data_IF_582783313055
#
_entry.id   IF_582783313055
#
_cell.length_a   1.000
_cell.length_b   1.000
_cell.length_c   1.000
_cell.angle_alpha   90.00
_cell.angle_beta   90.00
_cell.angle_gamma   90.00
#
_symmetry.space_group_name_H-M   'P 1'
#
loop_
_entity.id
_entity.type
_entity.pdbx_description
1 polymer ?
#
# COMPACT_ATOMS: atom_id res chain seq x y z
N UNK A 1 5.79 -73.94 49.58
CA UNK A 1 6.28 -74.95 48.93
C UNK A 1 6.60 -74.33 47.83
N UNK A 2 8.20 -73.63 47.43
CA UNK A 2 8.58 -72.98 46.99
C UNK A 2 9.93 -74.28 45.70
N UNK A 3 10.00 -74.50 44.94
CA UNK A 3 11.03 -73.57 43.90
C UNK A 3 11.00 -72.72 42.62
N UNK A 4 11.05 -71.37 42.24
CA UNK A 4 12.36 -71.02 41.82
C UNK A 4 13.30 -71.31 41.36
N UNK A 5 13.86 -70.51 39.83
CA UNK A 5 14.96 -70.16 39.21
C UNK A 5 15.02 -69.28 38.13
N UNK A 6 15.94 -67.70 37.97
CA UNK A 6 16.47 -67.77 38.46
C UNK A 6 17.72 -66.99 37.08
N UNK A 7 18.17 -65.35 37.83
CA UNK A 7 18.51 -64.64 36.96
C UNK A 7 19.89 -64.69 35.87
N UNK A 8 20.77 -64.40 34.98
CA UNK A 8 20.91 -62.47 34.83
C UNK A 8 21.56 -62.22 33.45
N UNK A 9 22.12 -61.66 33.39
CA UNK A 9 22.12 -60.34 32.45
C UNK A 9 22.56 -59.89 31.24
N UNK A 10 22.84 -59.10 30.30
CA UNK A 10 23.44 -57.95 29.83
C UNK A 10 23.99 -56.52 29.65
N UNK A 11 25.15 -56.13 29.85
CA UNK A 11 25.35 -55.28 30.40
C UNK A 11 26.16 -54.41 28.89
N UNK A 12 25.95 -52.99 28.77
CA UNK A 12 26.88 -52.41 27.59
C UNK A 12 26.38 -51.52 26.66
N UNK A 13 26.27 -50.18 26.72
CA UNK A 13 26.36 -48.84 26.17
C UNK A 13 28.32 -48.75 26.02
N UNK A 14 28.67 -49.14 24.52
CA UNK A 14 29.72 -48.79 23.93
C UNK A 14 29.13 -47.28 22.85
N UNK A 15 29.43 -46.09 22.93
CA UNK A 15 29.49 -45.11 21.87
C UNK A 15 30.47 -45.27 20.89
N UNK A 16 29.67 -45.19 19.97
CA UNK A 16 30.42 -45.17 18.53
C UNK A 16 30.90 -43.53 17.75
N UNK A 17 32.20 -43.36 17.32
CA UNK A 17 32.65 -41.75 17.08
C UNK A 17 32.03 -41.12 16.41
N UNK A 18 31.74 -39.68 16.48
CA UNK A 18 31.66 -38.97 15.68
C UNK A 18 32.64 -39.11 14.20
N UNK A 19 32.33 -39.44 13.11
CA UNK A 19 33.03 -38.91 11.85
C UNK A 19 32.27 -37.50 11.44
N UNK A 20 33.60 -36.65 11.57
CA UNK A 20 33.39 -35.42 10.91
C UNK A 20 33.62 -35.34 9.44
N UNK A 21 33.22 -35.04 8.72
CA UNK A 21 33.24 -34.30 7.24
C UNK A 21 34.60 -33.57 7.13
N UNK A 22 35.77 -33.86 6.50
CA UNK A 22 36.89 -33.74 5.83
C UNK A 22 36.65 -32.28 5.32
N UNK A 23 37.11 -30.71 5.37
CA UNK A 23 36.80 -29.82 4.49
C UNK A 23 37.62 -29.87 3.53
N UNK A 24 37.32 -30.17 2.13
CA UNK A 24 37.74 -30.46 0.65
C UNK A 24 37.42 -28.83 0.58
N UNK A 25 38.64 -27.76 0.43
CA UNK A 25 38.58 -26.22 -0.47
C UNK A 25 38.03 -27.16 -1.83
N UNK A 26 37.07 -26.20 -2.24
CA UNK A 26 36.90 -26.20 -3.95
C UNK A 26 37.07 -25.00 -4.28
N UNK A 27 38.04 -24.13 -4.53
CA UNK A 27 38.27 -22.61 -5.13
C UNK A 27 37.68 -23.23 -6.69
N UNK A 28 36.53 -22.37 -6.80
CA UNK A 28 35.77 -22.69 -8.25
C UNK A 28 35.32 -21.18 -8.13
N UNK A 29 35.87 -19.97 -8.58
CA UNK A 29 35.42 -18.93 -9.87
C UNK A 29 34.80 -19.45 -10.76
N UNK A 30 33.36 -18.78 -10.72
CA UNK A 30 32.65 -18.85 -11.69
C UNK A 30 32.30 -17.56 -12.04
N UNK A 31 32.80 -17.31 -13.18
CA UNK A 31 32.05 -15.72 -13.91
C UNK A 31 30.51 -16.20 -14.41
N UNK A 32 30.04 -15.14 -14.42
CA UNK A 32 28.57 -15.02 -14.59
C UNK A 32 28.14 -13.68 -15.35
N UNK A 33 28.21 -13.79 -16.80
CA UNK A 33 28.24 -12.86 -17.65
C UNK A 33 26.79 -13.02 -18.20
N UNK A 34 25.88 -12.11 -17.76
CA UNK A 34 24.73 -11.84 -18.89
C UNK A 34 24.20 -12.92 -19.81
N UNK A 35 22.65 -13.13 -19.60
CA UNK A 35 21.66 -13.00 -21.05
C UNK A 35 20.64 -11.80 -20.30
N UNK A 36 20.12 -10.09 -20.78
CA UNK A 36 18.76 -9.59 -20.86
C UNK A 36 18.21 -9.76 -21.25
N UNK A 37 16.76 -10.42 -21.78
CA UNK A 37 16.67 -10.98 -22.72
C UNK A 37 14.89 -10.03 -22.20
N UNK A 38 14.87 -8.92 -22.92
CA UNK A 38 14.02 -8.12 -23.10
C UNK A 38 12.33 -8.85 -23.36
N UNK A 39 11.41 -9.07 -23.00
CA UNK A 39 10.23 -9.80 -22.95
C UNK A 39 9.27 -8.32 -22.65
N UNK A 40 8.74 -7.74 -24.33
CA UNK A 40 7.95 -6.98 -24.28
C UNK A 40 6.60 -7.63 -24.63
N UNK A 41 5.39 -8.02 -23.48
CA UNK A 41 4.55 -8.68 -23.39
C UNK A 41 3.12 -7.48 -23.44
N UNK A 42 3.05 -7.34 -25.03
CA UNK A 42 1.56 -6.57 -25.06
C UNK A 42 0.37 -7.90 -24.86
N UNK A 43 -0.15 -6.94 -24.32
CA UNK A 43 -1.47 -8.49 -23.69
C UNK A 43 -3.10 -7.71 -24.07
N UNK A 44 -3.56 -8.39 -24.67
CA UNK A 44 -5.35 -7.96 -24.27
C UNK A 44 -5.63 -8.99 -23.45
N UNK A 45 -6.27 -8.59 -22.68
CA UNK A 45 -7.53 -9.37 -22.22
C UNK A 45 -8.72 -9.24 -21.83
N UNK A 46 -9.42 -9.25 -22.77
CA UNK A 46 -10.68 -9.39 -22.86
C UNK A 46 -11.34 -10.39 -21.38
N UNK A 47 -11.99 -9.69 -20.44
CA UNK A 47 -12.54 -10.60 -19.48
C UNK A 47 -13.72 -10.82 -20.15
N UNK A 48 -14.31 -12.19 -19.69
CA UNK A 48 -15.40 -12.50 -20.49
C UNK A 48 -16.41 -12.29 -18.81
N UNK A 49 -17.52 -11.61 -19.03
CA UNK A 49 -18.27 -11.70 -17.92
C UNK A 49 -19.26 -12.66 -17.60
N UNK A 50 -18.79 -13.53 -16.30
CA UNK A 50 -20.55 -13.97 -16.19
C UNK A 50 -21.36 -13.51 -15.36
N UNK A 51 -22.49 -13.88 -16.54
CA UNK A 51 -23.52 -12.78 -16.76
C UNK A 51 -24.48 -12.94 -15.11
N UNK A 52 -24.58 -11.60 -14.59
CA UNK A 52 -25.55 -11.23 -13.78
C UNK A 52 -27.02 -10.70 -13.95
N UNK A 53 -27.83 -10.89 -14.02
CA UNK A 53 -29.20 -10.14 -14.86
C UNK A 53 -29.41 -9.50 -13.98
N UNK A 54 -29.16 -8.17 -14.38
CA UNK A 54 -29.88 -6.83 -13.48
C UNK A 54 -29.32 -5.65 -14.46
N UNK A 55 -29.80 -4.81 -15.16
CA UNK A 55 -29.69 -3.61 -16.24
C UNK A 55 -28.93 -2.46 -15.86
N UNK A 56 -27.74 -1.89 -16.33
CA UNK A 56 -27.48 -0.62 -16.64
C UNK A 56 -26.31 -1.05 -17.71
N UNK A 57 -27.29 -1.14 -18.65
CA UNK A 57 -26.34 -0.79 -20.38
C UNK A 57 -26.34 0.41 -20.54
N UNK A 58 -25.25 1.67 -20.24
CA UNK A 58 -25.13 2.80 -20.70
C UNK A 58 -23.67 3.49 -20.43
N UNK A 59 -22.39 3.35 -19.37
CA UNK A 59 -21.60 3.77 -18.95
C UNK A 59 -20.56 3.51 -20.27
N UNK A 60 -20.56 2.49 -20.93
CA UNK A 60 -19.19 2.25 -21.56
C UNK A 60 -18.82 2.70 -23.06
N UNK A 61 -19.99 2.92 -23.41
CA UNK A 61 -19.82 3.86 -24.72
C UNK A 61 -19.34 5.44 -24.64
N UNK A 62 -19.30 5.94 -23.57
CA UNK A 62 -19.06 6.89 -23.17
C UNK A 62 -17.65 7.56 -23.11
N UNK A 63 -16.80 6.70 -23.60
CA UNK A 63 -15.32 6.97 -22.85
C UNK A 63 -14.16 7.01 -24.38
N UNK A 64 -14.72 6.04 -25.24
CA UNK A 64 -14.54 6.45 -26.58
C UNK A 64 -14.85 7.37 -27.38
N UNK A 65 -16.06 7.86 -26.88
CA UNK A 65 -16.23 9.43 -27.71
C UNK A 65 -15.53 11.01 -27.64
N UNK A 66 -15.13 10.23 -26.30
CA UNK A 66 -14.25 11.56 -25.69
C UNK A 66 -12.55 11.48 -26.14
N UNK A 67 -12.56 10.69 -27.02
CA UNK A 67 -10.67 11.00 -27.60
C UNK A 67 -10.43 11.19 -28.88
N UNK A 68 -11.80 12.31 -29.44
CA UNK A 68 -12.08 12.29 -30.91
C UNK A 68 -12.67 13.76 -31.22
N UNK A 69 -12.86 14.72 -30.24
CA UNK A 69 -13.74 15.73 -30.33
C UNK A 69 -12.53 17.34 -29.95
N UNK A 70 -11.35 16.67 -29.71
CA UNK A 70 -10.50 17.90 -29.62
C UNK A 70 -9.20 18.47 -30.57
N UNK A 71 -10.06 18.60 -31.73
CA UNK A 71 -9.38 18.98 -33.04
C UNK A 71 -9.77 20.02 -33.74
N UNK A 72 -10.02 21.62 -33.16
CA UNK A 72 -10.06 22.68 -33.85
C UNK A 72 -9.28 23.77 -32.89
N UNK A 73 -8.64 24.58 -33.89
CA UNK A 73 -7.90 25.55 -33.62
C UNK A 73 -8.33 27.19 -33.07
N UNK A 74 -7.93 26.80 -31.86
CA UNK A 74 -8.20 28.05 -31.50
C UNK A 74 -6.85 29.40 -31.52
N UNK A 75 -7.49 30.00 -32.75
CA UNK A 75 -6.88 31.67 -32.67
C UNK A 75 -5.74 31.92 -32.07
N UNK A 76 -4.80 32.25 -32.65
CA UNK A 76 -3.39 33.47 -32.71
C UNK A 76 -3.73 34.37 -32.05
N UNK A 77 -2.83 34.27 -31.12
CA UNK A 77 -2.33 35.03 -29.74
C UNK A 77 -0.44 34.77 -30.36
N UNK A 78 0.39 35.92 -30.11
CA UNK A 78 0.92 36.62 -30.46
C UNK A 78 1.84 35.80 -30.02
N UNK A 79 2.97 34.45 -30.03
CA UNK A 79 4.29 34.02 -29.86
C UNK A 79 5.27 35.30 -29.06
N UNK A 80 4.74 35.87 -27.99
CA UNK A 80 6.21 36.73 -27.57
C UNK A 80 7.27 35.60 -26.74
N UNK A 81 7.76 35.55 -27.89
CA UNK A 81 9.37 35.00 -27.00
C UNK A 81 9.40 35.52 -25.90
N UNK A 82 9.33 34.73 -24.46
CA UNK A 82 9.27 35.22 -22.80
C UNK A 82 10.94 35.19 -22.78
N UNK A 83 11.48 36.56 -22.39
CA UNK A 83 13.12 36.23 -22.76
C UNK A 83 14.02 35.43 -21.40
N UNK A 84 13.30 34.12 -20.75
CA UNK A 84 13.64 34.27 -19.76
C UNK A 84 13.03 32.67 -19.14
N UNK A 85 12.30 31.88 -20.15
CA UNK A 85 11.52 30.65 -19.88
C UNK A 85 12.42 29.12 -19.72
N UNK A 86 13.39 29.29 -20.34
CA UNK A 86 13.99 28.27 -19.95
C UNK A 86 14.89 28.32 -18.49
N UNK A 87 14.73 29.48 -17.41
CA UNK A 87 15.28 29.92 -16.67
C UNK A 87 14.40 29.80 -15.55
N UNK A 88 12.93 29.55 -15.73
CA UNK A 88 11.74 29.69 -14.84
C UNK A 88 10.89 27.84 -14.75
N UNK A 89 11.28 27.50 -13.60
CA UNK A 89 11.33 26.04 -13.01
C UNK A 89 10.63 26.13 -11.57
N UNK A 90 10.15 24.70 -10.97
CA UNK A 90 9.68 24.77 -10.09
C UNK A 90 9.51 23.00 -9.30
N UNK A 91 9.51 23.03 -8.32
CA UNK A 91 9.27 21.41 -7.47
C UNK A 91 7.96 21.50 -6.84
N UNK A 92 7.79 20.22 -6.76
CA UNK A 92 6.23 19.88 -5.63
C UNK A 92 6.84 19.31 -4.68
N UNK A 93 6.30 19.51 -3.58
CA UNK A 93 6.92 18.83 -2.38
C UNK A 93 5.47 18.66 -1.54
N UNK A 94 5.89 17.77 -0.19
CA UNK A 94 4.66 17.78 0.64
C UNK A 94 5.73 17.80 2.00
N UNK A 95 5.02 17.44 3.35
CA UNK A 95 5.26 17.21 4.69
C UNK A 95 6.41 15.77 4.48
N UNK A 96 6.63 15.22 3.73
CA UNK A 96 7.10 13.69 3.54
C UNK A 96 8.30 14.14 2.79
N UNK A 97 8.69 15.29 1.99
CA UNK A 97 9.97 15.80 1.23
C UNK A 97 10.76 15.84 2.13
N UNK A 98 10.76 16.53 3.36
CA UNK A 98 11.49 16.68 4.17
C UNK A 98 12.68 15.72 5.19
N UNK A 99 11.26 14.78 5.01
CA UNK A 99 11.86 13.66 5.75
C UNK A 99 12.62 12.60 4.78
N UNK A 100 12.21 12.33 3.70
CA UNK A 100 12.27 11.36 2.79
C UNK A 100 12.89 11.50 1.70
N UNK A 101 12.44 12.58 1.78
CA UNK A 101 13.13 13.22 0.23
C UNK A 101 11.71 13.16 -1.02
N UNK A 102 12.18 13.65 -1.93
CA UNK A 102 11.01 13.35 -3.06
C UNK A 102 10.52 11.90 -3.49
N UNK A 103 8.98 11.57 -3.04
CA UNK A 103 8.93 10.42 -3.49
C UNK A 103 8.79 10.36 -5.14
N UNK A 104 9.25 8.87 -5.30
CA UNK A 104 9.48 8.10 -7.09
C UNK A 104 10.96 8.74 -7.50
N UNK A 105 11.82 9.26 -6.58
CA UNK A 105 13.06 9.38 -6.77
C UNK A 105 13.85 8.16 -7.71
N UNK A 106 13.27 6.69 -7.25
CA UNK A 106 13.91 5.96 -7.70
C UNK A 106 13.37 5.00 -9.19
N UNK A 107 12.38 5.83 -9.34
CA UNK A 107 12.02 5.66 -10.54
C UNK A 107 12.24 6.22 -11.88
N UNK A 108 13.03 5.91 -12.77
CA UNK A 108 13.47 6.67 -14.12
C UNK A 108 12.34 7.48 -15.03
N UNK A 109 11.20 7.13 -14.80
CA UNK A 109 10.07 7.54 -15.22
C UNK A 109 9.90 8.85 -14.71
N UNK A 110 10.16 9.17 -13.24
CA UNK A 110 9.33 10.15 -12.62
C UNK A 110 10.51 11.33 -12.37
N UNK A 111 10.03 12.77 -12.61
CA UNK A 111 11.33 13.71 -12.45
C UNK A 111 11.42 13.79 -10.88
N UNK A 112 12.12 14.13 -10.25
CA UNK A 112 12.66 15.07 -8.97
C UNK A 112 11.30 15.99 -8.70
N UNK A 113 10.31 16.23 -8.18
CA UNK A 113 9.86 17.07 -7.91
C UNK A 113 8.23 17.00 -8.53
N UNK A 114 8.27 15.92 -9.37
CA UNK A 114 6.86 15.61 -10.32
C UNK A 114 5.44 15.03 -9.45
N UNK A 115 6.11 14.28 -8.53
CA UNK A 115 4.81 13.84 -7.93
C UNK A 115 4.24 14.87 -6.74
N UNK A 116 2.40 14.22 -6.89
CA UNK A 116 1.98 15.20 -5.59
C UNK A 116 1.08 13.86 -5.23
N UNK A 117 0.47 13.98 -4.01
CA UNK A 117 -0.37 13.39 -3.13
C UNK A 117 -1.72 13.66 -3.29
N UNK A 118 -3.19 13.03 -3.49
CA UNK A 118 -4.66 13.07 -3.38
C UNK A 118 -4.46 13.76 -2.01
N UNK A 119 -5.71 14.59 -1.55
CA UNK A 119 -5.98 15.18 -0.64
C UNK A 119 -5.16 14.97 0.55
N UNK A 120 -3.56 15.19 0.07
CA UNK A 120 -2.79 16.61 1.08
C UNK A 120 -2.36 17.70 0.17
N UNK A 121 -1.73 18.55 0.75
CA UNK A 121 -0.85 20.25 0.88
C UNK A 121 -0.22 19.37 0.38
N UNK A 122 0.01 20.17 -1.10
CA UNK A 122 1.18 20.07 -2.04
C UNK A 122 1.67 21.86 -2.34
N UNK A 123 2.81 21.76 -1.94
CA UNK A 123 3.75 23.25 -1.75
C UNK A 123 4.64 23.50 -3.00
N UNK A 124 4.35 24.30 -4.16
CA UNK A 124 5.08 24.23 -5.14
C UNK A 124 6.01 25.86 -4.99
N UNK A 125 7.33 25.43 -5.20
CA UNK A 125 7.99 26.09 -4.56
C UNK A 125 8.97 26.25 -6.03
N UNK A 126 9.44 27.74 -6.58
CA UNK A 126 10.20 27.87 -7.73
C UNK A 126 11.67 27.82 -7.37
N UNK A 127 12.26 26.79 -8.77
CA UNK A 127 13.70 26.46 -8.39
C UNK A 127 14.62 26.86 -9.36
N UNK A 128 13.83 28.62 -10.05
CA UNK A 128 14.32 28.92 -10.90
C UNK A 128 15.44 29.42 -10.77
N UNK A 129 16.25 29.89 -11.98
CA UNK A 129 17.75 30.49 -11.93
C UNK A 129 17.82 31.99 -12.41
N UNK A 130 16.81 32.07 -12.69
CA UNK A 130 16.62 33.89 -12.67
C UNK A 130 17.41 34.77 -11.90
N UNK A 131 18.39 35.47 -12.11
CA UNK A 131 18.82 36.35 -11.22
C UNK A 131 17.76 36.66 -9.99
N UNK A 132 18.34 37.32 -8.75
CA UNK A 132 17.70 37.64 -7.84
C UNK A 132 17.47 38.86 -8.26
N UNK A 133 18.12 39.62 -8.89
CA UNK A 133 17.22 41.20 -8.88
C UNK A 133 16.28 41.52 -9.87
N UNK A 134 16.46 40.15 -10.60
CA UNK A 134 15.01 39.88 -11.58
C UNK A 134 14.27 38.99 -11.57
N UNK A 135 14.31 38.73 -10.26
CA UNK A 135 12.66 37.96 -9.24
C UNK A 135 12.57 39.08 -8.40
N UNK A 136 13.18 39.60 -7.72
CA UNK A 136 12.51 40.78 -7.28
C UNK A 136 11.81 41.60 -7.75
N UNK A 137 11.73 41.55 -9.01
CA UNK A 137 10.82 42.79 -10.36
C UNK A 137 10.08 42.06 -10.49
N UNK A 138 9.35 40.75 -10.12
CA UNK A 138 8.32 40.01 -10.54
C UNK A 138 7.13 39.62 -9.61
N UNK A 139 6.05 39.56 -9.90
CA UNK A 139 4.80 38.47 -9.81
C UNK A 139 5.20 37.06 -9.86
N UNK A 140 5.15 36.12 -8.98
CA UNK A 140 4.90 34.71 -9.60
C UNK A 140 2.96 34.49 -9.65
N UNK A 141 2.93 34.19 -10.36
CA UNK A 141 1.16 33.43 -10.81
C UNK A 141 1.24 31.52 -11.21
N UNK A 142 0.40 31.94 -10.44
CA UNK A 142 0.15 29.55 -10.86
C UNK A 142 -0.73 29.47 -11.32
N UNK A 143 -1.45 28.29 -11.80
CA UNK A 143 -2.67 28.08 -12.39
C UNK A 143 -2.33 26.35 -12.53
N UNK A 144 -3.77 25.41 -12.09
CA UNK A 144 -3.60 24.61 -12.29
C UNK A 144 -5.12 24.12 -13.45
N UNK A 145 -4.33 23.08 -14.50
CA UNK A 145 -5.37 22.67 -15.95
C UNK A 145 -5.92 23.72 -16.53
N UNK A 146 -5.58 25.17 -16.54
CA UNK A 146 -5.94 26.41 -16.99
C UNK A 146 -7.01 27.03 -15.65
N UNK A 147 -6.75 26.64 -14.78
CA UNK A 147 -7.73 27.86 -13.40
C UNK A 147 -7.01 29.18 -13.94
N UNK A 148 -7.95 30.28 -13.05
CA UNK A 148 -7.40 31.29 -13.10
C UNK A 148 -6.17 31.46 -12.05
N UNK A 149 -5.34 31.86 -12.84
CA UNK A 149 -4.02 32.11 -11.75
C UNK A 149 -4.22 32.93 -10.39
N UNK A 150 -3.22 32.23 -9.53
CA UNK A 150 -3.28 33.23 -8.44
C UNK A 150 -1.98 33.63 -8.32
N UNK A 151 -1.77 35.34 -8.16
CA UNK A 151 -0.57 35.59 -7.59
C UNK A 151 -0.16 35.73 -6.18
N UNK A 152 1.23 34.57 -6.46
CA UNK A 152 1.92 34.27 -4.73
C UNK A 152 2.81 34.04 -5.10
N UNK A 153 3.84 34.13 -3.63
CA UNK A 153 5.14 34.04 -4.10
C UNK A 153 5.74 32.19 -3.31
N UNK A 154 4.41 31.67 -2.97
CA UNK A 154 4.42 29.97 -2.60
C UNK A 154 2.77 29.21 -2.70
N UNK A 155 2.59 28.55 -3.60
CA UNK A 155 1.59 28.21 -4.41
C UNK A 155 1.18 26.62 -3.42
N UNK A 156 0.13 26.76 -2.54
CA UNK A 156 -0.44 25.81 -2.01
C UNK A 156 -1.55 25.17 -2.61
N UNK A 157 -1.68 23.68 -3.37
CA UNK A 157 -2.79 22.91 -3.65
C UNK A 157 -2.62 21.82 -3.23
N UNK A 158 -4.15 21.28 -3.36
CA UNK A 158 -4.81 20.12 -2.72
C UNK A 158 -5.77 19.56 -3.96
N UNK A 159 -4.81 18.21 -4.32
CA UNK A 159 -5.29 17.28 -5.45
C UNK A 159 -6.34 16.49 -4.92
N UNK A 160 -7.80 16.93 -5.86
CA UNK A 160 -8.84 15.92 -4.90
C UNK A 160 -8.94 14.38 -5.57
N UNK A 161 -7.84 13.86 -6.79
CA UNK A 161 -8.07 12.73 -7.34
C UNK A 161 -6.76 12.43 -7.74
N UNK A 162 -6.51 11.07 -7.58
CA UNK A 162 -5.27 10.45 -8.53
C UNK A 162 -5.35 11.38 -10.03
N UNK A 163 -4.29 11.62 -10.62
CA UNK A 163 -4.64 12.05 -11.91
C UNK A 163 -3.03 12.89 -12.23
N UNK A 164 -3.50 13.19 -13.77
CA UNK A 164 -2.27 14.75 -14.09
C UNK A 164 -2.93 15.43 -14.67
N UNK A 165 -2.12 16.46 -14.08
CA UNK A 165 -2.03 18.12 -13.62
C UNK A 165 -1.65 18.73 -14.70
N UNK A 166 -1.63 19.65 -15.24
CA UNK A 166 -0.64 20.22 -15.89
C UNK A 166 -0.69 21.72 -14.83
N UNK A 167 0.38 22.41 -14.10
CA UNK A 167 0.67 23.10 -13.17
C UNK A 167 1.33 24.14 -14.15
N UNK A 168 1.07 25.49 -14.10
CA UNK A 168 1.63 26.32 -14.91
C UNK A 168 2.14 27.43 -14.05
N UNK A 169 3.40 28.00 -14.08
CA UNK A 169 4.21 28.97 -12.98
C UNK A 169 4.24 30.42 -14.14
N UNK A 170 3.88 31.51 -13.78
CA UNK A 170 3.89 32.72 -14.83
C UNK A 170 5.04 33.71 -13.97
N UNK A 171 5.48 34.21 -14.81
CA UNK A 171 6.38 35.43 -14.17
C UNK A 171 6.14 36.98 -14.74
N UNK A 172 5.52 37.38 -13.93
CA UNK A 172 5.00 39.06 -14.70
C UNK A 172 6.08 40.19 -13.95
N UNK A 173 6.21 41.25 -14.83
CA UNK A 173 6.41 42.27 -14.30
C UNK A 173 6.14 43.30 -13.34
N UNK A 174 6.45 43.75 -12.19
CA UNK A 174 5.92 44.31 -11.10
C UNK A 174 5.29 45.88 -11.87
N UNK A 175 6.00 46.50 -12.13
CA UNK A 175 5.70 47.76 -13.46
C UNK A 175 4.35 47.99 -14.26
N UNK A 176 5.38 47.05 -14.99
CA UNK A 176 4.71 46.75 -16.80
C UNK A 176 3.36 45.61 -16.62
N UNK A 177 3.22 45.07 -15.82
CA UNK A 177 2.19 44.22 -15.62
C UNK A 177 2.35 42.86 -16.78
N UNK A 178 3.39 43.02 -17.48
CA UNK A 178 3.64 42.42 -18.85
C UNK A 178 4.28 40.75 -18.15
N UNK A 179 3.44 39.81 -19.15
CA UNK A 179 3.74 38.24 -18.87
C UNK A 179 5.83 37.94 -19.24
N UNK A 180 6.64 37.99 -18.75
CA UNK A 180 8.24 38.21 -18.73
C UNK A 180 8.69 36.52 -18.99
N UNK A 181 7.91 35.75 -18.36
CA UNK A 181 8.41 34.02 -18.34
C UNK A 181 6.86 33.48 -18.07
N UNK A 182 7.20 32.30 -18.74
CA UNK A 182 6.24 30.89 -18.28
C UNK A 182 6.88 29.75 -18.17
N UNK A 183 6.66 28.89 -16.88
CA UNK A 183 6.80 27.03 -17.33
C UNK A 183 5.95 26.67 -16.87
N UNK A 184 4.99 25.40 -17.52
CA UNK A 184 4.65 24.48 -17.46
C UNK A 184 4.86 23.14 -16.77
N UNK A 185 4.77 22.08 -15.96
CA UNK A 185 5.16 20.70 -15.74
C UNK A 185 3.60 20.07 -15.29
N UNK A 186 3.86 18.85 -15.58
CA UNK A 186 3.12 18.03 -15.88
C UNK A 186 3.20 17.49 -14.56
N UNK A 187 2.35 17.67 -13.51
CA UNK A 187 2.51 17.00 -11.86
C UNK A 187 1.28 15.34 -12.28
N UNK A 188 2.45 14.74 -11.49
CA UNK A 188 1.64 13.20 -11.38
C UNK A 188 1.06 13.46 -9.89
N UNK A 189 -0.43 13.35 -9.68
CA UNK A 189 -0.93 12.68 -8.45
C UNK A 189 -1.54 11.33 -8.05
N UNK A 190 -0.95 11.19 -6.81
CA UNK A 190 -0.80 9.58 -6.91
C UNK A 190 -0.99 9.17 -5.36
N UNK A 191 -1.55 8.32 -4.73
CA UNK A 191 -1.66 7.48 -3.39
C UNK A 191 -0.03 7.15 -3.56
N UNK A 192 1.17 7.65 -2.40
CA UNK A 192 1.99 7.08 -1.61
C UNK A 192 1.52 6.21 -0.91
N UNK A 193 1.95 4.81 -0.78
CA UNK A 193 2.14 3.49 0.46
C UNK A 193 3.52 3.69 1.16
N UNK A 194 3.94 3.54 2.19
CA UNK A 194 5.06 4.00 2.94
C UNK A 194 4.89 2.99 3.84
N UNK A 195 6.11 2.61 4.72
CA UNK A 195 6.59 1.91 6.16
C UNK A 195 5.77 2.74 6.95
N UNK A 196 5.05 1.91 7.74
CA UNK A 196 4.04 2.44 8.83
C UNK A 196 5.38 3.24 10.16
N UNK A 197 6.37 3.08 10.25
CA UNK A 197 6.78 3.45 10.89
C UNK A 197 7.51 5.12 10.96
N UNK A 198 7.30 5.09 9.37
CA UNK A 198 8.12 6.26 8.74
C UNK A 198 6.54 7.20 8.33
N UNK A 199 5.68 6.92 8.71
CA UNK A 199 4.34 7.79 8.34
C UNK A 199 4.35 9.15 9.31
N UNK A 200 3.66 10.49 9.61
CA UNK A 200 3.46 11.17 10.23
C UNK A 200 2.47 10.28 11.56
N UNK A 201 2.43 11.11 12.47
CA UNK A 201 1.97 10.78 13.63
C UNK A 201 -0.04 11.20 13.28
N UNK A 202 -0.14 12.34 12.47
CA UNK A 202 -1.06 12.17 11.60
C UNK A 202 -1.57 11.47 10.75
N UNK A 203 -0.88 11.00 9.82
CA UNK A 203 -1.12 10.09 8.74
C UNK A 203 -1.52 8.66 9.50
N UNK A 204 -0.69 8.04 10.14
CA UNK A 204 -0.75 7.11 11.13
C UNK A 204 -1.81 7.01 11.60
N UNK A 205 -2.32 7.41 12.20
CA UNK A 205 -3.49 7.76 13.39
C UNK A 205 -4.45 8.04 12.28
N UNK A 206 -4.94 8.55 11.18
CA UNK A 206 -5.58 8.53 10.20
C UNK A 206 -5.74 7.31 9.75
N UNK A 207 -5.05 6.16 9.47
CA UNK A 207 -5.25 5.21 8.91
C UNK A 207 -5.47 4.32 10.11
N UNK A 208 -5.16 4.37 10.97
CA UNK A 208 -5.33 3.29 12.20
C UNK A 208 -6.76 3.48 12.56
N UNK A 209 -7.41 5.12 12.73
CA UNK A 209 -9.36 5.39 12.94
C UNK A 209 -9.94 4.74 11.53
N UNK A 210 -9.15 4.82 10.71
CA UNK A 210 -10.09 4.59 9.22
C UNK A 210 -10.34 2.81 9.58
N UNK A 211 -8.74 2.10 9.91
CA UNK A 211 -9.08 0.91 9.71
C UNK A 211 -10.26 0.31 10.92
N UNK A 212 -9.81 1.02 11.74
CA UNK A 212 -10.97 0.71 13.37
C UNK A 212 -12.45 1.37 13.19
N UNK A 213 -13.06 1.96 12.08
CA UNK A 213 -13.89 1.75 11.69
C UNK A 213 -14.60 0.69 11.10
N UNK A 214 -13.85 0.06 9.62
CA UNK A 214 -13.86 -0.93 8.81
C UNK A 214 -13.87 -1.92 9.80
N UNK A 215 -13.33 -2.10 11.28
CA UNK A 215 -13.24 -3.18 12.05
C UNK A 215 -14.49 -3.37 12.52
N UNK A 216 -14.54 -2.05 12.83
CA UNK A 216 -15.71 -2.34 14.35
C UNK A 216 -17.50 -1.97 13.65
N UNK A 217 -17.48 -1.41 12.11
CA UNK A 217 -18.79 -1.27 12.02
C UNK A 217 -19.68 -2.40 11.04
N UNK A 218 -20.31 -2.67 11.70
CA UNK A 218 -21.49 -3.95 10.68
C UNK A 218 -21.55 -3.47 9.10
N UNK A 219 -21.18 -4.59 8.56
CA UNK A 219 -21.54 -3.79 7.40
C UNK A 219 -22.75 -3.18 6.61
N UNK A 220 -24.04 -3.47 6.98
CA UNK A 220 -25.03 -3.03 6.86
C UNK A 220 -24.90 -1.43 7.46
N UNK A 221 -24.74 -0.68 8.16
CA UNK A 221 -24.53 0.40 8.90
C UNK A 221 -23.59 1.28 8.00
N UNK A 222 -22.56 0.66 7.58
CA UNK A 222 -21.26 0.93 7.04
C UNK A 222 -21.54 1.31 5.78
N UNK A 223 -22.40 0.62 4.82
CA UNK A 223 -22.83 0.61 3.83
C UNK A 223 -23.75 2.19 3.47
N UNK A 224 -24.97 2.12 4.47
CA UNK A 224 -25.71 3.49 4.69
C UNK A 224 -24.80 4.60 5.74
N UNK A 225 -24.07 4.96 5.84
CA UNK A 225 -22.97 5.96 6.55
C UNK A 225 -21.95 6.34 5.21
N UNK A 226 -21.16 5.44 4.55
CA UNK A 226 -19.74 5.27 3.53
C UNK A 226 -20.48 4.89 2.10
N UNK A 227 -21.60 4.57 1.68
CA UNK A 227 -21.94 4.41 0.57
C UNK A 227 -21.99 3.15 0.53
N UNK A 228 -22.69 2.67 -0.84
CA UNK A 228 -22.96 1.34 -1.29
C UNK A 228 -21.19 0.16 -1.29
N UNK A 229 -20.30 0.96 -1.76
CA UNK A 229 -18.86 -0.18 -1.77
C UNK A 229 -18.41 -0.30 -0.44
N UNK A 230 -18.86 0.14 0.57
CA UNK A 230 -18.36 0.18 2.03
C UNK A 230 -18.44 -1.39 1.98
N UNK A 231 -17.06 -2.20 2.42
CA UNK A 231 -16.87 -3.45 3.07
C UNK A 231 -16.57 -3.81 4.53
N UNK A 232 -17.19 -4.15 5.46
CA UNK A 232 -16.47 -4.42 6.94
C UNK A 232 -14.76 -5.43 6.79
N UNK A 233 -14.44 -5.67 7.76
CA UNK A 233 -13.26 -6.65 7.85
C UNK A 233 -14.01 -8.38 7.59
N UNK A 234 -15.40 -8.07 8.41
CA UNK A 234 -15.51 -9.48 8.00
C UNK A 234 -15.59 -10.46 6.46
N UNK A 235 -16.14 -9.19 5.91
CA UNK A 235 -16.61 -9.44 3.98
C UNK A 235 -14.84 -9.73 3.83
N UNK A 236 -14.37 -8.88 4.04
CA UNK A 236 -12.80 -9.28 3.28
C UNK A 236 -12.27 -10.52 4.15
N UNK A 237 -12.05 -11.07 5.13
CA UNK A 237 -11.89 -12.62 6.09
C UNK A 237 -12.60 -13.70 5.33
N UNK A 238 -13.84 -13.43 5.35
CA UNK A 238 -14.59 -14.61 4.31
C UNK A 238 -14.20 -14.48 2.94
N UNK A 239 -14.33 -13.20 2.40
CA UNK A 239 -13.68 -13.39 0.33
C UNK A 239 -12.20 -14.64 0.77
N UNK A 240 -11.43 -13.93 1.04
CA UNK A 240 -9.70 -14.27 1.59
C UNK A 240 -10.03 -15.88 1.62
N UNK A 241 -10.75 -16.61 3.30
CA UNK A 241 -11.10 -17.75 3.27
C UNK A 241 -11.82 -18.67 2.12
N UNK A 242 -13.20 -18.04 1.57
CA UNK A 242 -13.60 -19.01 0.71
C UNK A 242 -12.74 -18.99 -0.38
N UNK A 243 -11.87 -18.34 -0.99
CA UNK A 243 -10.67 -18.39 -2.07
C UNK A 243 -9.41 -19.15 -1.62
N UNK A 244 -8.93 -19.11 -0.68
CA UNK A 244 -7.92 -19.39 -0.46
C UNK A 244 -7.87 -20.86 -0.04
N UNK A 245 -9.23 -21.45 1.44
CA UNK A 245 -10.17 -22.91 1.95
C UNK A 245 -10.72 -23.48 1.09
N UNK A 246 -10.84 -22.95 -0.31
CA UNK A 246 -11.75 -24.02 -1.42
C UNK A 246 -11.30 -25.12 -1.07
N UNK A 247 -12.60 -26.12 -1.06
CA UNK A 247 -11.59 -27.46 -1.39
C UNK A 247 -11.21 -28.17 -2.41
N UNK A 248 -11.05 -27.36 -3.58
CA UNK A 248 -11.19 -28.18 -5.01
C UNK A 248 -9.75 -27.48 -5.53
N UNK A 249 -9.40 -26.23 -4.81
CA UNK A 249 -8.00 -26.01 -5.07
C UNK A 249 -7.95 -24.78 -4.23
N UNK A 250 -6.71 -24.08 -3.71
CA UNK A 250 -6.10 -22.62 -3.36
C UNK A 250 -6.63 -21.70 -4.36
N UNK A 251 -7.10 -21.01 -3.99
CA UNK A 251 -7.42 -19.75 -5.77
C UNK A 251 -6.56 -18.22 -5.28
N UNK A 252 -6.11 -18.29 -4.13
CA UNK A 252 -5.24 -17.02 -3.43
C UNK A 252 -3.88 -17.25 -3.68
N UNK A 253 -3.05 -18.63 -3.25
CA UNK A 253 -2.12 -18.48 -2.86
C UNK A 253 -1.13 -19.70 -3.82
N UNK A 254 -1.34 -20.47 -3.95
CA UNK A 254 -0.90 -21.48 -4.77
C UNK A 254 -1.09 -21.30 -6.16
N UNK A 255 -0.76 -20.27 -6.88
CA UNK A 255 -0.69 -20.38 -8.51
C UNK A 255 -0.27 -18.94 -9.36
N UNK A 256 0.03 -18.82 -10.35
CA UNK A 256 0.17 -17.55 -10.95
C UNK A 256 -0.53 -16.22 -10.63
N UNK A 257 -1.88 -16.61 -10.08
CA UNK A 257 -3.16 -15.37 -9.32
C UNK A 257 -2.33 -14.83 -8.08
N UNK A 258 -1.78 -15.42 -7.37
CA UNK A 258 -1.12 -15.10 -6.08
C UNK A 258 -1.04 -13.51 -5.86
N UNK A 259 0.21 -12.71 -6.73
CA UNK A 259 0.25 -11.61 -6.88
C UNK A 259 -0.30 -10.95 -6.88
N UNK A 260 -1.02 -11.07 -8.07
CA UNK A 260 -2.01 -10.00 -8.72
C UNK A 260 -3.77 -9.91 -7.57
N UNK A 261 -3.89 -10.79 -7.81
CA UNK A 261 -4.98 -11.30 -6.43
C UNK A 261 -4.72 -9.98 -5.09
N UNK A 262 -3.88 -10.58 -4.77
CA UNK A 262 -3.57 -9.96 -3.24
C UNK A 262 -2.95 -8.10 -3.55
N UNK A 263 -2.65 -7.87 -4.53
CA UNK A 263 -2.04 -6.22 -5.00
C UNK A 263 -3.83 -6.10 -5.36
N UNK A 264 -5.12 -6.30 -5.86
CA UNK A 264 -6.13 -6.26 -6.14
C UNK A 264 -6.95 -6.62 -5.08
N UNK A 265 -6.57 -6.93 -4.04
CA UNK A 265 -7.66 -7.05 -2.27
C UNK A 265 -6.62 -5.85 -1.73
N UNK A 266 -5.80 -5.48 -1.56
CA UNK A 266 -4.87 -4.70 -0.93
C UNK A 266 -5.91 -3.08 -1.59
N UNK A 267 -5.89 -3.37 -2.52
CA UNK A 267 -6.41 -1.83 -3.41
C UNK A 267 -7.85 -1.45 -3.54
N UNK A 268 -8.88 -2.54 -2.99
CA UNK A 268 -10.07 -3.25 -2.73
C UNK A 268 -9.87 -2.38 -1.11
N UNK A 269 -9.36 -3.19 -0.33
CA UNK A 269 -9.04 -2.72 1.20
C UNK A 269 -8.75 -1.19 1.09
N UNK A 270 -7.71 -0.57 0.69
CA UNK A 270 -7.58 0.85 0.58
C UNK A 270 -8.15 1.86 0.10
N UNK A 271 -9.34 0.85 -0.88
CA UNK A 271 -10.56 1.73 -1.27
C UNK A 271 -11.22 2.24 -0.58
N UNK A 272 -11.49 1.13 0.44
CA UNK A 272 -12.82 1.14 1.41
C UNK A 272 -12.37 1.92 2.54
N UNK A 273 -11.24 1.99 2.64
CA UNK A 273 -10.21 2.86 3.89
C UNK A 273 -11.00 4.17 3.64
N UNK A 274 -10.69 5.01 1.94
CA UNK A 274 -10.64 6.02 1.25
C UNK A 274 -12.14 6.28 1.41
N UNK A 275 -13.03 5.53 1.95
CA UNK A 275 -14.51 6.05 1.97
C UNK A 275 -15.00 6.82 2.99
N UNK A 276 -13.75 5.91 4.07
CA UNK A 276 -13.65 6.87 5.77
C UNK A 276 -13.26 7.83 5.94
N UNK A 277 -11.98 7.61 5.30
CA UNK A 277 -10.58 9.12 5.14
C UNK A 277 -10.00 8.69 3.86
N UNK A 278 -10.31 10.34 3.03
CA UNK A 278 -9.60 10.16 1.49
C UNK A 278 -8.13 10.18 1.27
N UNK A 279 -7.62 10.88 2.41
CA UNK A 279 -5.95 10.72 2.74
C UNK A 279 -5.39 9.72 2.70
N UNK A 280 -6.02 8.62 3.32
CA UNK A 280 -5.67 7.38 3.91
C UNK A 280 -4.82 6.55 2.52
N UNK A 281 -3.72 5.66 2.92
CA UNK A 281 -3.14 4.74 1.91
C UNK A 281 -2.74 3.32 2.90
N UNK A 282 -2.49 2.13 2.24
CA UNK A 282 -2.38 1.35 3.12
C UNK A 282 -1.09 0.93 3.21
N UNK A 283 -0.15 1.23 4.49
CA UNK A 283 0.90 1.41 5.03
C UNK A 283 1.24 0.01 4.98
N UNK A 284 2.85 -0.37 4.52
CA UNK A 284 3.50 -1.71 4.43
C UNK A 284 4.31 -1.51 5.75
N UNK A 285 4.39 -2.88 6.10
CA UNK A 285 4.92 -3.36 7.52
C UNK A 285 6.09 -3.98 7.11
N UNK A 286 7.48 -3.47 6.92
CA UNK A 286 8.80 -3.85 6.86
C UNK A 286 9.33 -4.88 8.33
N UNK A 287 8.81 -6.52 7.90
CA UNK A 287 9.05 -7.33 9.01
C UNK A 287 10.45 -7.72 9.32
N UNK A 288 11.38 -7.56 8.03
CA UNK A 288 12.50 -7.94 8.20
C UNK A 288 12.90 -7.37 9.66
N UNK A 289 12.85 -6.19 9.69
CA UNK A 289 13.40 -5.57 11.13
C UNK A 289 13.05 -6.04 12.22
N UNK A 290 11.97 -6.64 12.14
CA UNK A 290 11.47 -7.73 13.69
C UNK A 290 12.37 -9.13 13.41
N UNK A 291 12.66 -9.02 12.42
CA UNK A 291 13.47 -10.86 12.19
C UNK A 291 14.61 -10.59 12.10
N UNK A 292 15.35 -9.07 11.85
CA UNK A 292 16.47 -8.95 12.41
C UNK A 292 16.91 -8.71 13.87
N UNK A 293 15.68 -8.29 14.73
CA UNK A 293 15.88 -8.36 16.26
C UNK A 293 15.81 -9.47 16.44
N UNK A 294 15.36 -10.37 15.96
CA UNK A 294 15.05 -11.97 16.48
C UNK A 294 16.10 -12.60 16.35
N UNK A 295 16.71 -12.78 15.34
CA UNK A 295 18.33 -13.27 14.84
C UNK A 295 19.34 -12.79 15.64
N UNK A 296 19.24 -11.32 15.97
CA UNK A 296 20.16 -10.24 17.34
C UNK A 296 19.84 -10.85 18.27
N UNK A 297 18.82 -11.11 19.03
CA UNK A 297 18.77 -11.62 20.21
C UNK A 297 18.77 -12.79 20.39
N UNK A 298 18.46 -13.87 19.34
CA UNK A 298 18.09 -15.36 19.40
C UNK A 298 17.14 -15.59 20.36
N UNK A 299 16.03 -14.93 20.13
CA UNK A 299 14.78 -15.22 21.08
C UNK A 299 13.16 -14.21 20.10
N UNK A 300 12.41 -15.00 19.97
CA UNK A 300 11.40 -14.77 19.49
C UNK A 300 10.34 -13.82 19.64
N UNK A 301 11.05 -13.30 21.50
CA UNK A 301 10.38 -12.32 22.01
C UNK A 301 10.64 -10.95 21.66
N UNK A 302 11.58 -10.96 21.19
CA UNK A 302 12.22 -9.39 20.51
C UNK A 302 11.14 -9.29 18.94
N UNK A 303 10.43 -10.27 18.71
CA UNK A 303 9.34 -10.14 17.48
C UNK A 303 8.34 -9.16 18.45
N UNK A 304 7.52 -9.78 19.15
CA UNK A 304 6.40 -9.46 19.70
C UNK A 304 6.97 -7.85 21.23
N UNK A 305 8.10 -7.39 20.79
CA UNK A 305 8.31 -5.95 21.98
C UNK A 305 8.56 -4.87 20.62
N UNK A 306 8.27 -5.29 19.53
CA UNK A 306 7.81 -4.41 18.73
C UNK A 306 7.04 -3.51 18.42
N UNK A 307 7.36 -1.88 18.66
CA UNK A 307 5.73 -1.24 18.29
C UNK A 307 4.71 -1.20 17.89
N UNK A 308 4.71 -2.24 16.54
CA UNK A 308 3.85 -2.86 15.94
C UNK A 308 2.54 -3.56 16.67
N UNK A 309 2.94 -4.39 17.38
CA UNK A 309 1.98 -4.89 18.76
C UNK A 309 1.56 -4.04 19.83
N UNK A 310 1.86 -2.46 19.53
CA UNK A 310 1.74 -1.64 21.02
C UNK A 310 0.30 -1.71 20.82
N UNK A 311 0.00 -0.91 21.99
CA UNK A 311 -1.60 -0.83 22.38
C UNK A 311 -2.30 0.34 21.28
N UNK A 312 -1.70 1.55 20.81
CA UNK A 312 -1.88 2.56 19.94
C UNK A 312 -1.91 1.83 18.37
N UNK A 313 -1.59 0.64 18.37
CA UNK A 313 -0.96 0.11 16.95
C UNK A 313 -2.19 -0.77 16.67
N UNK A 314 -1.53 -1.90 16.46
CA UNK A 314 -1.94 -3.49 16.47
C UNK A 314 -2.77 -4.19 17.51
N UNK A 315 -2.34 -3.57 18.52
CA UNK A 315 -2.40 -4.16 20.08
C UNK A 315 -1.64 -5.47 20.35
N UNK A 316 -1.71 -5.34 22.09
CA UNK A 316 -1.06 -6.89 22.63
C UNK A 316 -1.74 -8.24 22.51
N UNK A 317 -1.38 -9.52 22.54
CA UNK A 317 -1.88 -10.51 22.64
C UNK A 317 -1.71 -10.99 24.01
N UNK A 318 -3.05 -11.43 24.47
CA UNK A 318 -2.68 -12.18 25.94
C UNK A 318 -1.84 -13.73 26.07
N UNK A 319 -0.70 -13.62 26.95
CA UNK A 319 0.36 -15.03 26.50
C UNK A 319 -0.10 -16.10 27.27
N UNK A 320 -1.87 -16.15 27.76
CA UNK A 320 -2.88 -17.68 27.63
C UNK A 320 -3.22 -18.14 26.78
N UNK A 321 -4.22 -17.41 26.13
CA UNK A 321 -5.41 -17.21 25.12
C UNK A 321 -4.90 -16.62 23.86
N UNK A 322 -3.97 -16.19 23.45
CA UNK A 322 -3.04 -14.88 22.69
C UNK A 322 -4.58 -14.10 22.17
N UNK A 323 -5.66 -14.13 22.81
CA UNK A 323 -6.48 -12.52 21.98
C UNK A 323 -5.42 -11.59 21.96
N UNK A 324 -6.20 -10.73 21.02
CA UNK A 324 -5.53 -9.26 21.20
C UNK A 324 -7.01 -8.75 22.18
N UNK A 325 -6.30 -8.36 23.11
CA UNK A 325 -7.13 -8.06 24.72
C UNK A 325 -6.78 -6.48 24.89
N UNK A 326 -5.67 -5.65 23.88
CA UNK A 326 -5.88 -4.39 24.15
C UNK A 326 -5.69 -3.66 23.44
N UNK A 327 -5.47 -2.27 23.12
CA UNK A 327 -5.59 -1.48 21.91
C UNK A 327 -7.10 -1.02 21.13
N UNK A 328 -6.92 -0.63 20.33
CA UNK A 328 -8.28 -0.43 19.24
C UNK A 328 -8.95 -1.60 18.70
N UNK A 329 -8.42 -2.68 18.65
CA UNK A 329 -8.48 -3.97 17.84
C UNK A 329 -9.10 -5.37 18.41
N UNK A 330 -8.91 -4.60 20.40
CA UNK A 330 -9.24 -5.48 21.29
C UNK A 330 -10.33 -5.91 20.68
N UNK A 331 -10.43 -7.60 21.32
CA UNK A 331 -11.39 -8.46 20.84
C UNK A 331 -12.30 -8.41 19.97
N UNK A 332 -11.44 -8.03 18.68
CA UNK A 332 -11.66 -7.81 17.20
C UNK A 332 -12.74 -9.69 17.42
N UNK A 333 -14.10 -9.71 17.01
CA UNK A 333 -14.88 -11.10 16.62
C UNK A 333 -14.24 -11.39 15.83
N UNK A 334 -14.05 -12.96 15.11
CA UNK A 334 -14.35 -13.75 14.46
C UNK A 334 -15.87 -13.98 14.28
N UNK A 335 -16.00 -13.85 12.38
CA UNK A 335 -17.74 -14.47 12.37
C UNK A 335 -17.26 -16.21 12.63
N UNK A 336 -18.45 -16.30 13.42
CA UNK A 336 -18.84 -17.95 14.25
C UNK A 336 -20.46 -18.68 13.39
N UNK A 337 -20.25 -19.57 13.98
CA UNK A 337 -21.28 -20.00 13.31
C UNK A 337 -21.91 -19.94 11.90
N UNK A 338 -20.53 -20.37 11.13
CA UNK A 338 -20.88 -19.14 9.56
C UNK A 338 -21.08 -20.66 8.52
N UNK A 339 -21.62 -22.33 8.88
CA UNK A 339 -21.96 -22.64 8.36
C UNK A 339 -23.02 -22.48 7.15
N UNK A 340 -23.36 -21.86 7.96
CA UNK A 340 -24.84 -21.01 6.42
C UNK A 340 -24.35 -19.71 5.69
N UNK A 341 -22.80 -19.71 5.78
CA UNK A 341 -22.78 -18.67 5.27
C UNK A 341 -21.97 -18.93 4.14
N UNK A 342 -20.19 -19.94 4.63
CA UNK A 342 -19.48 -19.90 3.61
C UNK A 342 -19.24 -21.97 3.66
N UNK A 343 -18.76 -22.63 2.62
CA UNK A 343 -18.24 -23.63 3.28
C UNK A 343 -16.92 -24.11 3.63
N UNK A 344 -15.95 -23.01 3.53
CA UNK A 344 -14.61 -22.73 4.45
C UNK A 344 -15.46 -22.58 6.01
N UNK A 345 -15.21 -23.27 6.95
CA UNK A 345 -14.87 -22.61 8.24
C UNK A 345 -13.77 -23.83 8.89
N UNK A 346 -13.59 -23.43 9.77
CA UNK A 346 -12.65 -24.56 10.63
C UNK A 346 -13.67 -25.50 11.30
N UNK A 347 -13.27 -26.22 12.26
CA UNK A 347 -14.06 -27.61 12.59
C UNK A 347 -14.97 -26.84 14.00
N UNK A 348 -14.77 -25.44 14.30
CA UNK A 348 -15.74 -24.98 15.85
C UNK A 348 -16.50 -24.18 14.55
N UNK A 349 -16.84 -23.84 13.10
CA UNK A 349 -17.85 -22.97 12.43
C UNK A 349 -17.10 -21.60 12.45
N UNK A 350 -15.84 -21.21 12.40
CA UNK A 350 -15.61 -19.80 12.40
C UNK A 350 -15.05 -19.76 11.17
N UNK A 351 -15.18 -18.40 10.88
CA UNK A 351 -14.39 -17.95 9.53
C UNK A 351 -13.05 -18.06 9.26
N UNK A 352 -12.31 -19.47 9.23
CA UNK A 352 -10.90 -19.85 9.54
C UNK A 352 -10.77 -20.75 8.63
N UNK A 353 -9.71 -21.15 7.94
CA UNK A 353 -8.72 -21.97 7.23
C UNK A 353 -9.29 -23.30 7.58
N UNK A 354 -10.00 -24.00 6.76
CA UNK A 354 -9.91 -25.62 7.56
C UNK A 354 -9.16 -26.54 8.52
N UNK A 355 -7.93 -26.49 8.45
CA UNK A 355 -6.92 -26.22 9.20
C UNK A 355 -6.53 -25.75 10.20
N UNK A 356 -6.87 -24.80 10.60
CA UNK A 356 -7.19 -23.94 11.66
C UNK A 356 -7.85 -24.07 12.98
N UNK A 357 -7.11 -25.19 13.92
CA UNK A 357 -7.88 -25.31 14.81
C UNK A 357 -8.09 -24.69 16.40
N UNK A 358 -8.02 -23.86 15.74
CA UNK A 358 -8.19 -22.48 17.13
C UNK A 358 -9.59 -22.44 17.38
N UNK A 359 -10.16 -22.34 18.65
CA UNK A 359 -11.94 -22.20 18.97
C UNK A 359 -12.22 -21.00 19.39
N UNK A 360 -11.05 -20.19 19.43
CA UNK A 360 -11.15 -18.71 20.18
C UNK A 360 -12.22 -17.92 18.93
N UNK A 361 -12.88 -17.29 19.98
CA UNK A 361 -13.77 -16.44 19.35
C UNK A 361 -13.27 -14.82 18.69
N UNK A 362 -12.10 -14.53 19.12
CA UNK A 362 -11.72 -13.30 18.96
C UNK A 362 -10.33 -13.41 17.97
N UNK A 363 -9.58 -12.35 17.60
CA UNK A 363 -8.81 -12.40 16.73
C UNK A 363 -7.29 -12.98 17.66
N UNK A 364 -6.65 -13.64 17.23
CA UNK A 364 -5.32 -14.22 18.04
C UNK A 364 -4.25 -14.07 17.50
N UNK A 365 -3.11 -13.90 18.11
CA UNK A 365 -1.43 -14.11 17.85
C UNK A 365 -0.67 -14.98 17.93
N UNK A 366 -0.79 -15.98 17.33
CA UNK A 366 0.49 -16.92 17.47
C UNK A 366 1.76 -16.89 16.92
N UNK A 367 2.86 -17.40 17.60
CA UNK A 367 3.80 -18.20 16.88
C UNK A 367 4.73 -18.98 16.38
N UNK A 368 3.37 -19.70 15.94
CA UNK A 368 3.24 -20.95 15.24
C UNK A 368 2.58 -21.29 13.86
N UNK A 369 2.70 -21.61 12.90
CA UNK A 369 1.29 -21.71 12.06
C UNK A 369 0.41 -23.03 12.59
N UNK A 370 -0.75 -23.04 12.86
CA UNK A 370 -1.71 -24.29 13.02
C UNK A 370 -1.73 -24.98 11.77
N UNK A 371 -1.07 -26.40 11.30
CA UNK A 371 -1.08 -26.86 10.51
C UNK A 371 -0.61 -28.19 10.22
#
# INVERSE_FOLDING_TARGET
STPSYGAAPVEGMEAQPAVHPVVGEINRKRNFRAVLGAAVVVSPFVFGFVNYKGGASSAASSVMSALDKVKSPISSSVEQDAEYDDQLSFVASNEYTSIQGYAGKDYPWITEGQLAEPHKTTTFTSTSTLDSDVLARMNLAWSVDGSDEEVTGSFKYVFEQPGTYNVKMSAYDKGSGDLVASTTKEIISKYVRREIRTLTDDDREAFFSAAEVMYKTELGDGKKTYGDNFLDVQWFAQLHNTLAGSRECDHLHDGLGFLPQHAAFTLMFEKVLQLVNPVVTVPYWDYTIEAHAVLTEGSIHAWRESIVWSDDWFGEASPEDKVVTRGRFAHTPVVGNAWDLTDTTNAYGFVRAPWNMNKEKFVTRHNYTYG
#
